data_IF_158232066545
#
_entry.id   IF_158232066545
#
_cell.length_a   1.000
_cell.length_b   1.000
_cell.length_c   1.000
_cell.angle_alpha   90.00
_cell.angle_beta   90.00
_cell.angle_gamma   90.00
#
_symmetry.space_group_name_H-M   'P 1'
#
loop_
_entity.id
_entity.type
_entity.pdbx_description
1 polymer ?
#
# COMPACT_ATOMS: atom_id res chain seq x y z
N UNK A 1 -14.08 46.34 12.48
CA UNK A 1 -13.59 44.82 12.04
C UNK A 1 -12.53 44.76 11.66
N UNK A 2 -11.42 43.87 12.54
CA UNK A 2 -9.75 44.12 12.02
C UNK A 2 -9.91 42.58 11.32
N UNK A 3 -9.05 42.64 10.07
CA UNK A 3 -8.54 41.87 9.45
C UNK A 3 -6.88 41.79 9.70
N UNK A 4 -6.16 40.75 10.13
CA UNK A 4 -5.14 40.61 9.99
C UNK A 4 -4.11 39.30 9.40
N UNK A 5 -3.37 39.89 8.41
CA UNK A 5 -2.49 38.61 7.91
C UNK A 5 -1.35 38.09 8.55
N UNK A 6 -1.03 37.42 9.39
CA UNK A 6 -0.02 36.70 9.75
C UNK A 6 0.72 35.95 9.18
N UNK A 7 1.91 36.38 8.69
CA UNK A 7 3.14 35.46 8.40
C UNK A 7 4.25 34.83 9.37
N UNK A 8 3.75 33.97 9.54
CA UNK A 8 4.75 33.05 10.34
C UNK A 8 5.79 32.33 9.74
N UNK A 9 7.15 32.83 9.68
CA UNK A 9 7.95 31.74 9.13
C UNK A 9 8.45 30.70 9.99
N UNK A 10 7.79 29.39 9.57
CA UNK A 10 8.01 27.90 10.45
C UNK A 10 8.85 27.30 9.38
N UNK A 11 9.90 27.49 10.42
CA UNK A 11 11.03 26.58 10.18
C UNK A 11 10.97 25.22 9.45
N UNK A 12 11.01 24.55 8.61
CA UNK A 12 10.44 23.39 7.38
C UNK A 12 10.89 22.10 8.30
N UNK A 13 11.92 22.12 9.27
CA UNK A 13 12.49 21.19 9.91
C UNK A 13 11.52 21.12 11.05
N UNK A 14 11.27 21.73 11.55
CA UNK A 14 10.22 21.75 12.86
C UNK A 14 8.65 20.88 12.70
N UNK A 15 8.29 20.71 11.12
CA UNK A 15 7.30 20.58 10.84
C UNK A 15 7.81 19.07 10.03
N UNK A 16 8.54 18.91 9.64
CA UNK A 16 9.26 17.26 9.53
C UNK A 16 9.02 16.35 10.27
N UNK A 17 9.36 16.48 11.28
CA UNK A 17 9.33 15.19 12.25
C UNK A 17 7.67 14.81 12.70
N UNK A 18 7.25 15.60 13.13
CA UNK A 18 5.64 15.52 12.94
C UNK A 18 5.10 15.22 12.28
N UNK A 19 5.38 15.53 10.66
CA UNK A 19 4.80 14.99 9.38
C UNK A 19 5.49 14.01 9.26
N UNK A 20 6.44 13.46 9.48
CA UNK A 20 7.02 12.04 8.93
C UNK A 20 6.28 10.80 9.80
N UNK A 21 6.21 11.21 10.97
CA UNK A 21 5.56 10.36 12.09
C UNK A 21 3.82 10.20 12.20
N UNK A 22 3.41 10.75 11.23
CA UNK A 22 1.96 11.24 11.18
C UNK A 22 2.08 10.37 9.75
N UNK A 23 2.49 10.33 8.76
CA UNK A 23 2.87 9.58 7.27
C UNK A 23 2.86 7.97 7.76
N UNK A 24 3.66 8.19 8.85
CA UNK A 24 3.63 6.68 9.50
C UNK A 24 2.76 5.98 10.00
N UNK A 25 1.91 6.62 10.82
CA UNK A 25 0.85 6.12 11.65
C UNK A 25 -0.03 5.81 10.33
N UNK A 26 -0.45 6.47 9.32
CA UNK A 26 -1.01 6.50 8.02
C UNK A 26 -1.16 5.64 7.69
N UNK A 27 0.44 5.29 6.91
CA UNK A 27 0.54 3.83 6.24
C UNK A 27 0.51 2.90 7.39
N UNK A 28 0.36 2.53 8.54
CA UNK A 28 0.62 1.41 9.39
C UNK A 28 -1.27 1.15 9.12
N UNK A 29 -2.48 2.00 9.41
CA UNK A 29 -3.41 2.37 8.98
C UNK A 29 -3.67 1.37 7.55
N UNK A 30 -3.16 2.02 6.54
CA UNK A 30 -3.28 1.70 5.24
C UNK A 30 -3.03 0.05 4.90
N UNK A 31 -1.98 -0.12 5.53
CA UNK A 31 -1.72 -1.98 5.21
C UNK A 31 -2.43 -2.55 6.42
N UNK A 32 -2.81 -2.55 7.30
CA UNK A 32 -4.01 -2.42 8.39
C UNK A 32 -5.08 -2.98 7.58
N UNK A 33 -6.06 -1.81 6.98
CA UNK A 33 -6.99 -1.66 6.32
C UNK A 33 -6.96 -2.88 4.53
N UNK A 34 -5.70 -2.83 4.17
CA UNK A 34 -5.62 -3.36 2.96
C UNK A 34 -5.51 -4.60 2.77
N UNK A 35 -4.95 -5.51 4.09
CA UNK A 35 -4.22 -6.18 3.90
C UNK A 35 -5.45 -7.24 3.93
N UNK A 36 -6.59 -7.57 3.83
CA UNK A 36 -7.71 -8.32 3.27
C UNK A 36 -7.94 -8.30 1.96
N UNK A 37 -7.60 -7.31 1.38
CA UNK A 37 -7.50 -7.26 -0.11
C UNK A 37 -6.61 -7.86 -0.76
N UNK A 38 -5.36 -7.82 -0.14
CA UNK A 38 -4.74 -8.69 -0.93
C UNK A 38 -3.83 -10.43 -1.26
N UNK A 39 -3.55 -10.86 -2.32
CA UNK A 39 -3.55 -12.19 -2.28
C UNK A 39 -3.21 -13.23 -1.56
N UNK A 40 -3.94 -13.97 -1.01
CA UNK A 40 -3.07 -15.03 0.13
C UNK A 40 -3.57 -16.46 0.09
N UNK A 41 -2.23 -17.37 -0.58
CA UNK A 41 -2.21 -18.36 -0.41
C UNK A 41 -1.86 -19.10 1.13
N UNK A 42 -0.76 -18.32 1.66
CA UNK A 42 -0.69 -18.87 2.64
C UNK A 42 -0.24 -17.70 3.72
N UNK A 43 -1.15 -16.57 3.38
CA UNK A 43 -0.72 -15.14 3.82
C UNK A 43 0.93 -14.33 3.96
N UNK A 44 1.77 -15.55 3.49
CA UNK A 44 3.54 -14.71 3.69
C UNK A 44 3.81 -13.17 2.92
N UNK A 45 2.56 -12.98 1.81
CA UNK A 45 3.04 -11.45 1.23
C UNK A 45 2.60 -10.69 2.24
N UNK A 46 1.28 -10.62 3.17
CA UNK A 46 0.71 -10.17 3.71
C UNK A 46 1.38 -9.91 4.79
N UNK A 47 1.92 -10.96 5.57
CA UNK A 47 3.20 -11.39 6.72
C UNK A 47 4.11 -10.57 6.61
N UNK A 48 4.74 -10.56 5.30
CA UNK A 48 6.18 -9.81 4.86
C UNK A 48 5.88 -8.42 4.79
N UNK A 49 4.62 -7.77 4.31
CA UNK A 49 4.39 -6.25 4.09
C UNK A 49 5.41 -5.40 5.16
N UNK A 50 5.86 -4.60 5.07
CA UNK A 50 6.32 -3.59 5.82
C UNK A 50 5.90 -2.74 5.83
N UNK A 51 6.30 -1.56 6.65
CA UNK A 51 6.00 -0.01 6.37
C UNK A 51 7.60 0.64 7.19
N UNK A 52 8.14 1.35 5.46
CA UNK A 52 8.93 2.32 6.29
C UNK A 52 9.07 3.76 6.16
N UNK A 53 9.33 4.28 6.82
CA UNK A 53 9.12 6.08 6.68
C UNK A 53 7.53 6.54 6.41
N UNK A 54 6.67 5.28 6.17
CA UNK A 54 5.46 6.27 5.40
C UNK A 54 4.95 5.64 4.12
N UNK A 55 5.89 4.55 3.85
CA UNK A 55 5.65 3.80 2.29
C UNK A 55 4.95 2.97 3.09
N UNK A 56 4.25 1.54 2.13
CA UNK A 56 4.00 0.49 2.25
C UNK A 56 4.26 -0.28 1.30
N UNK A 57 5.16 -1.61 1.56
CA UNK A 57 6.40 -2.22 0.98
C UNK A 57 5.67 -3.63 0.80
N UNK A 58 5.59 -4.25 -0.13
CA UNK A 58 5.19 -5.06 -0.66
C UNK A 58 6.20 -6.20 -1.39
N UNK A 59 7.01 -7.20 -0.33
CA UNK A 59 8.21 -7.76 -1.31
C UNK A 59 8.00 -8.96 -1.66
N UNK A 60 8.99 -9.23 -2.49
CA UNK A 60 9.02 -9.97 -3.87
C UNK A 60 8.94 -9.67 -5.30
N UNK A 61 9.58 -10.44 -6.28
CA UNK A 61 8.97 -10.43 -7.56
C UNK A 61 8.00 -10.88 -7.81
N UNK A 62 7.32 -11.65 -6.92
CA UNK A 62 5.61 -11.75 -7.35
C UNK A 62 4.82 -10.92 -6.80
N UNK A 63 5.47 -9.96 -6.06
CA UNK A 63 4.16 -8.90 -5.79
C UNK A 63 3.35 -8.27 -6.83
N UNK A 64 4.29 -7.48 -7.82
CA UNK A 64 4.42 -6.66 -9.06
C UNK A 64 2.73 -7.73 -9.85
N UNK A 65 3.27 -9.07 -9.94
CA UNK A 65 2.58 -10.37 -10.94
C UNK A 65 1.30 -10.18 -10.46
N UNK A 66 0.89 -10.54 -8.81
CA UNK A 66 0.01 -10.53 -7.89
C UNK A 66 -0.78 -8.77 -8.21
N UNK A 67 -0.13 -7.78 -8.47
CA UNK A 67 -0.52 -6.97 -7.97
C UNK A 67 -1.43 -6.57 -9.56
N UNK A 68 -0.71 -6.28 -10.63
CA UNK A 68 -1.35 -6.76 -12.20
C UNK A 68 -2.48 -7.79 -12.37
N UNK A 69 -2.34 -8.52 -11.65
CA UNK A 69 -3.27 -9.89 -11.77
C UNK A 69 -3.33 -10.51 -13.45
N UNK A 70 -2.40 -10.37 -13.92
CA UNK A 70 -2.01 -10.50 -15.53
C UNK A 70 -1.23 -11.95 -15.36
N UNK A 71 -1.61 -13.14 -15.99
CA UNK A 71 -0.85 -14.69 -15.95
C UNK A 71 0.16 -13.84 -17.17
N UNK A 72 1.53 -14.52 -16.31
CA UNK A 72 2.44 -14.36 -17.49
C UNK A 72 2.88 -15.50 -17.19
N UNK A 73 3.24 -16.24 -18.53
CA UNK A 73 3.97 -17.43 -18.66
C UNK A 73 5.28 -17.50 -19.52
N UNK A 74 5.96 -18.68 -19.46
CA UNK A 74 7.23 -18.83 -20.15
C UNK A 74 6.62 -19.38 -21.63
N UNK A 75 7.26 -18.50 -22.54
CA UNK A 75 6.93 -18.39 -24.36
C UNK A 75 6.97 -19.93 -24.52
N UNK A 76 8.17 -21.09 -24.37
CA UNK A 76 8.04 -22.16 -24.71
C UNK A 76 7.51 -23.16 -24.12
N UNK A 77 6.87 -23.20 -22.43
CA UNK A 77 6.79 -23.88 -22.31
C UNK A 77 5.11 -23.86 -21.48
N UNK A 78 4.30 -22.41 -21.68
CA UNK A 78 3.02 -21.98 -21.36
C UNK A 78 2.74 -21.86 -19.92
N UNK A 79 4.20 -22.55 -19.21
CA UNK A 79 4.48 -22.25 -18.15
C UNK A 79 4.02 -20.70 -16.87
N UNK A 80 3.42 -20.79 -15.48
CA UNK A 80 3.34 -19.58 -14.86
C UNK A 80 4.37 -19.74 -14.19
N UNK A 81 5.75 -20.46 -14.44
CA UNK A 81 6.92 -21.44 -13.53
C UNK A 81 7.57 -20.40 -15.09
N UNK A 82 8.94 -19.47 -15.09
CA UNK A 82 9.72 -19.57 -15.98
C UNK A 82 10.99 -20.06 -15.84
N UNK A 83 11.18 -20.90 -16.72
CA UNK A 83 12.74 -21.30 -16.92
C UNK A 83 13.69 -20.36 -16.52
N UNK A 84 14.93 -21.31 -15.91
CA UNK A 84 16.01 -20.26 -15.13
C UNK A 84 16.65 -19.63 -16.26
N UNK A 85 16.49 -18.08 -16.16
CA UNK A 85 17.15 -17.18 -16.89
C UNK A 85 16.52 -16.72 -18.38
N UNK A 86 15.28 -17.10 -18.44
CA UNK A 86 14.02 -16.73 -19.18
C UNK A 86 13.12 -15.26 -19.02
N UNK A 87 12.86 -14.13 -19.37
CA UNK A 87 11.81 -13.52 -19.37
C UNK A 87 10.22 -13.72 -19.78
N UNK A 88 9.38 -13.75 -19.20
CA UNK A 88 7.92 -14.08 -18.93
C UNK A 88 7.10 -13.44 -19.80
N UNK A 89 6.26 -13.60 -20.72
CA UNK A 89 5.88 -12.90 -21.79
C UNK A 89 3.98 -12.90 -21.10
N UNK A 90 3.57 -11.25 -20.79
CA UNK A 90 2.60 -11.60 -20.44
C UNK A 90 1.39 -11.73 -21.39
N UNK A 91 0.63 -12.18 -21.01
CA UNK A 91 -1.03 -12.56 -21.82
C UNK A 91 -1.71 -11.98 -21.13
N UNK A 92 -3.15 -11.99 -21.86
CA UNK A 92 -4.37 -11.75 -21.84
C UNK A 92 -5.36 -11.81 -20.79
N UNK A 93 -5.17 -13.11 -20.13
CA UNK A 93 -5.92 -14.04 -19.52
C UNK A 93 -5.14 -13.23 -17.51
N UNK A 94 -6.83 -13.05 -16.97
CA UNK A 94 -6.55 -12.73 -15.93
C UNK A 94 -6.15 -13.72 -14.45
N UNK A 95 -5.62 -13.30 -13.47
CA UNK A 95 -5.59 -14.05 -12.61
C UNK A 95 -6.80 -14.44 -12.10
N UNK A 96 -7.21 -15.87 -11.14
CA UNK A 96 -8.33 -15.91 -10.50
C UNK A 96 -7.71 -15.76 -8.88
N UNK A 97 -7.48 -15.45 -7.74
CA UNK A 97 -7.47 -15.23 -6.93
C UNK A 97 -8.26 -16.20 -6.09
N UNK A 98 -7.46 -17.38 -4.77
CA UNK A 98 -7.77 -17.59 -4.34
C UNK A 98 -8.24 -16.05 -2.68
N UNK A 99 -10.32 -16.69 -2.47
CA UNK A 99 -10.58 -15.95 -1.48
C UNK A 99 -10.45 -16.89 -0.43
N UNK A 100 -10.36 -18.10 0.04
CA UNK A 100 -10.51 -18.83 1.21
C UNK A 100 -9.75 -18.12 2.32
N UNK A 101 -9.10 -17.34 2.30
CA UNK A 101 -8.30 -16.67 3.47
C UNK A 101 -8.43 -15.05 3.34
N UNK A 102 -8.37 -14.34 2.16
CA UNK A 102 -8.94 -13.14 2.06
C UNK A 102 -10.05 -12.98 1.59
N UNK A 103 -11.20 -12.99 1.39
CA UNK A 103 -12.71 -13.05 1.13
C UNK A 103 -12.42 -11.71 0.13
N UNK A 104 -11.69 -10.22 0.25
CA UNK A 104 -11.64 -9.32 -0.70
C UNK A 104 -10.62 -9.58 -1.93
N UNK A 105 -9.48 -10.85 -1.30
CA UNK A 105 -8.84 -10.77 -2.39
C UNK A 105 -8.67 -10.29 -4.48
N UNK A 106 -7.62 -9.53 -4.54
CA UNK A 106 -8.11 -9.25 -5.67
C UNK A 106 -7.02 -8.49 -6.68
N UNK A 107 -6.61 -8.08 -7.73
CA UNK A 107 -5.52 -7.43 -8.60
C UNK A 107 -5.87 -5.88 -7.80
N UNK A 108 -4.74 -5.06 -7.86
CA UNK A 108 -5.10 -4.34 -7.68
C UNK A 108 -5.67 -3.62 -6.36
N UNK A 109 -4.81 -3.63 -5.46
CA UNK A 109 -5.73 -4.23 -4.15
C UNK A 109 -5.58 -2.98 -3.16
N UNK A 110 -4.61 -2.06 -3.32
CA UNK A 110 -4.61 -0.92 -2.84
C UNK A 110 -5.38 -0.23 -3.38
N UNK A 111 -5.93 0.06 -4.73
CA UNK A 111 -7.21 1.08 -5.08
C UNK A 111 -7.99 0.51 -4.80
N UNK A 112 -8.69 -0.69 -4.38
CA UNK A 112 -9.87 -1.64 -3.97
C UNK A 112 -9.89 -0.93 -2.47
N UNK A 113 -8.72 -1.30 -1.61
CA UNK A 113 -9.01 -0.73 0.01
C UNK A 113 -9.23 1.03 -0.30
N UNK A 114 -8.33 1.48 -0.76
CA UNK A 114 -8.75 3.16 -1.46
C UNK A 114 -9.74 3.61 -1.32
N UNK A 115 -10.39 2.47 -2.55
CA UNK A 115 -12.02 3.20 -2.97
C UNK A 115 -12.96 2.89 -1.73
N UNK A 116 -12.14 2.07 -0.71
CA UNK A 116 -13.48 1.93 0.56
C UNK A 116 -13.49 2.81 1.97
N UNK A 117 -11.84 3.14 1.69
CA UNK A 117 -11.00 3.37 3.30
C UNK A 117 -10.80 4.71 2.84
N UNK A 118 -10.65 5.53 1.71
CA UNK A 118 -9.91 7.08 1.55
C UNK A 118 -10.59 8.08 2.61
N UNK A 119 -11.90 7.91 3.20
CA UNK A 119 -12.26 8.82 3.95
C UNK A 119 -11.63 9.09 5.39
N UNK A 120 -11.91 7.56 5.87
CA UNK A 120 -11.07 6.87 6.98
C UNK A 120 -9.66 7.42 6.90
N UNK A 121 -8.92 7.19 6.05
CA UNK A 121 -7.61 7.53 6.12
C UNK A 121 -7.23 9.13 6.09
N UNK A 122 -7.93 9.88 5.81
CA UNK A 122 -8.01 11.05 5.44
C UNK A 122 -7.99 12.29 7.09
N UNK A 123 -9.04 11.42 7.99
CA UNK A 123 -9.42 11.42 9.24
C UNK A 123 -8.26 11.12 10.18
N UNK A 124 -7.93 9.92 9.96
CA UNK A 124 -6.77 9.31 10.69
C UNK A 124 -5.56 10.06 10.03
N UNK A 125 -4.93 10.71 9.41
CA UNK A 125 -4.06 11.70 8.96
C UNK A 125 -4.08 12.83 9.60
N UNK A 126 -5.23 13.72 9.20
CA UNK A 126 -5.52 14.59 10.00
C UNK A 126 -5.44 14.78 11.91
N UNK A 127 -5.82 13.20 12.42
CA UNK A 127 -5.70 13.20 13.65
C UNK A 127 -4.29 13.10 13.92
N UNK A 128 -3.68 12.05 12.96
CA UNK A 128 -2.40 12.32 13.69
C UNK A 128 -1.27 13.22 13.31
N UNK A 129 -1.60 14.08 12.66
CA UNK A 129 -0.57 15.44 12.71
C UNK A 129 -1.09 16.48 13.48
N UNK A 130 -2.63 16.97 13.99
CA UNK A 130 -2.90 17.48 15.40
C UNK A 130 -2.38 16.64 16.46
N UNK A 131 -2.46 15.13 16.53
CA UNK A 131 -1.68 14.69 17.49
C UNK A 131 0.32 14.65 18.10
N UNK A 132 0.68 15.01 16.96
CA UNK A 132 1.78 15.34 16.72
C UNK A 132 2.45 16.32 16.89
N UNK A 133 2.06 17.53 16.71
CA UNK A 133 2.18 18.76 16.50
C UNK A 133 1.90 19.32 18.02
N UNK A 134 0.95 18.73 19.05
CA UNK A 134 0.28 18.75 20.29
C UNK A 134 1.22 18.11 21.35
N UNK A 135 2.20 17.88 20.40
CA UNK A 135 3.32 16.56 21.64
C UNK A 135 4.45 17.48 21.88
N UNK A 136 4.03 18.44 23.03
CA UNK A 136 5.45 18.95 23.99
C UNK A 136 6.09 18.44 24.88
#
# INVERSE_FOLDING_TARGET
>A
MVKFDIQVDIQSDVLAEPASRAEHILALQIKKDTTPFVPALTGSLSTRTRVEEGTVIYPGPYARYLYYGKLMVDQETGSSYATKGKSKVKTDKDLVFNQAMHVMAQSHWFEASKAQNLKRWIDVADKAVKDELNRK
#
